data_IF_231876669286
#
_entry.id   IF_231876669286
#
_cell.length_a   1.000
_cell.length_b   1.000
_cell.length_c   1.000
_cell.angle_alpha   90.00
_cell.angle_beta   90.00
_cell.angle_gamma   90.00
#
_symmetry.space_group_name_H-M   'P 1'
#
loop_
_entity.id
_entity.type
_entity.pdbx_description
1 polymer ?
#
# COMPACT_ATOMS: atom_id res chain seq x y z
N UNK A 1 0.55 -9.54 21.62
CA UNK A 1 1.69 -9.69 22.20
C UNK A 1 3.29 -9.92 21.21
N UNK A 2 2.64 -10.65 20.56
CA UNK A 2 3.62 -10.88 19.78
C UNK A 2 4.58 -9.66 18.20
N UNK A 3 3.33 -8.63 18.90
CA UNK A 3 3.84 -7.42 17.74
C UNK A 3 3.87 -6.35 18.23
N UNK A 4 3.42 -6.44 19.96
CA UNK A 4 3.91 -5.41 20.86
C UNK A 4 5.17 -4.66 21.20
N UNK A 5 6.13 -4.42 20.47
CA UNK A 5 7.18 -3.92 20.80
C UNK A 5 7.13 -2.55 20.82
N UNK A 6 8.22 -1.87 21.91
CA UNK A 6 8.15 -0.34 21.93
C UNK A 6 7.93 0.73 20.45
N UNK A 7 8.35 0.34 19.84
CA UNK A 7 8.43 0.97 18.17
C UNK A 7 7.16 0.60 17.28
N UNK A 8 6.56 -0.59 18.03
CA UNK A 8 5.18 -1.02 16.99
C UNK A 8 3.93 0.27 17.00
N UNK A 9 3.42 0.42 16.07
CA UNK A 9 2.30 1.03 15.71
C UNK A 9 1.25 1.08 16.58
N UNK A 10 1.26 -0.45 16.95
CA UNK A 10 -0.01 -0.91 17.80
C UNK A 10 0.58 -0.29 18.63
N UNK A 11 1.66 -0.17 19.46
CA UNK A 11 2.14 0.42 21.14
C UNK A 11 2.03 2.28 20.71
N UNK A 12 1.99 2.64 19.79
CA UNK A 12 2.27 4.09 19.62
C UNK A 12 0.26 4.30 19.19
N UNK A 13 -0.30 3.27 19.25
CA UNK A 13 -1.98 3.71 19.03
C UNK A 13 -2.57 3.34 20.40
N UNK A 14 -1.92 2.54 21.33
CA UNK A 14 -2.01 2.62 22.60
C UNK A 14 -1.74 3.69 23.97
N UNK A 15 -0.46 4.24 23.68
CA UNK A 15 0.01 5.52 24.21
C UNK A 15 -0.51 6.85 23.78
N UNK A 16 -1.04 6.70 22.66
CA UNK A 16 -1.52 7.88 22.28
C UNK A 16 -3.10 7.94 22.66
N UNK A 17 -3.87 7.21 22.70
CA UNK A 17 -5.15 7.15 23.61
C UNK A 17 -5.50 6.74 24.68
N UNK A 18 -4.20 6.14 25.61
CA UNK A 18 -4.15 6.02 27.25
C UNK A 18 -5.07 6.45 27.67
N UNK A 19 -4.72 7.59 27.90
CA UNK A 19 -5.65 8.91 28.79
C UNK A 19 -7.17 8.88 28.24
N UNK A 20 -8.12 8.80 27.07
CA UNK A 20 -9.04 8.91 26.79
C UNK A 20 -9.97 8.11 26.78
N UNK A 21 -9.91 6.51 27.07
CA UNK A 21 -9.87 5.06 27.16
C UNK A 21 -9.79 4.24 28.58
N UNK A 22 -10.93 3.85 28.45
CA UNK A 22 -10.68 3.22 29.53
C UNK A 22 -9.72 1.81 29.54
N UNK A 23 -9.27 1.36 30.58
CA UNK A 23 -8.08 0.37 30.49
C UNK A 23 -8.85 -0.92 29.61
N UNK A 24 -10.16 -1.59 29.95
CA UNK A 24 -10.41 -2.42 29.35
C UNK A 24 -10.67 -2.21 27.65
N UNK A 25 -11.18 -1.30 27.07
CA UNK A 25 -10.97 -0.35 25.54
C UNK A 25 -9.67 -0.73 25.66
N UNK A 26 -8.79 -0.13 26.06
CA UNK A 26 -7.20 -0.12 25.36
C UNK A 26 -6.84 -1.44 25.27
N UNK A 27 -7.22 -2.79 26.05
CA UNK A 27 -6.56 -3.84 25.60
C UNK A 27 -7.37 -4.64 24.64
N UNK A 28 -8.36 -4.04 24.24
CA UNK A 28 -9.80 -4.41 23.08
C UNK A 28 -8.92 -3.95 22.08
N UNK A 29 -8.72 -2.48 21.56
CA UNK A 29 -7.88 -1.69 20.87
C UNK A 29 -6.36 -2.47 20.59
N UNK A 30 -5.63 -2.72 21.19
CA UNK A 30 -4.62 -3.21 21.35
C UNK A 30 -4.65 -4.69 20.69
N UNK A 31 -5.62 -6.16 21.00
CA UNK A 31 -5.83 -6.88 20.46
C UNK A 31 -6.42 -6.71 19.08
N UNK A 32 -7.58 -6.18 18.94
CA UNK A 32 -8.07 -6.06 17.46
C UNK A 32 -6.96 -5.27 16.58
N UNK A 33 -6.20 -4.17 17.09
CA UNK A 33 -5.28 -3.91 16.08
C UNK A 33 -3.85 -4.10 15.77
N UNK A 34 -3.78 -5.43 16.60
CA UNK A 34 -2.84 -6.48 16.50
C UNK A 34 -3.08 -7.44 15.62
N UNK A 35 -4.02 -8.27 15.43
CA UNK A 35 -5.12 -9.07 15.01
C UNK A 35 -5.02 -8.56 13.49
N UNK A 36 -5.58 -7.26 13.47
CA UNK A 36 -5.94 -6.94 11.95
C UNK A 36 -4.43 -6.80 11.17
N UNK A 37 -3.48 -5.99 11.87
CA UNK A 37 -2.31 -5.85 11.38
C UNK A 37 -1.33 -6.84 10.96
N UNK A 38 -1.27 -7.65 11.93
CA UNK A 38 -0.98 -9.33 11.38
C UNK A 38 -1.54 -9.87 10.09
N UNK A 39 -3.10 -9.56 10.45
CA UNK A 39 -3.34 -10.59 8.95
C UNK A 39 -2.98 -9.48 7.67
N UNK A 40 -3.12 -8.00 8.05
CA UNK A 40 -2.55 -7.63 6.45
C UNK A 40 -1.12 -7.35 6.12
N UNK A 41 0.02 -7.99 7.28
CA UNK A 41 0.47 -8.49 6.85
C UNK A 41 1.16 -9.61 6.56
N UNK A 42 0.53 -10.60 6.44
CA UNK A 42 -0.52 -12.23 5.64
C UNK A 42 -0.65 -11.75 4.66
N UNK A 43 -1.98 -10.57 3.95
CA UNK A 43 -2.52 -10.59 3.09
C UNK A 43 -1.27 -10.15 1.74
N UNK A 44 -0.31 -9.03 2.41
CA UNK A 44 0.47 -8.29 1.90
C UNK A 44 1.63 -9.30 1.32
N UNK A 45 1.53 -10.56 2.25
CA UNK A 45 2.93 -11.41 1.86
C UNK A 45 2.69 -11.98 0.72
N UNK A 46 0.99 -12.69 0.90
CA UNK A 46 0.62 -13.95 -0.25
C UNK A 46 0.56 -13.27 -0.89
N UNK A 47 0.22 -11.50 -0.91
CA UNK A 47 0.26 -10.88 -2.65
C UNK A 47 1.37 -10.63 -2.96
N UNK A 48 2.74 -10.38 -2.54
CA UNK A 48 3.91 -10.19 -3.30
C UNK A 48 4.41 -11.49 -3.55
N UNK A 49 4.33 -13.11 -2.66
CA UNK A 49 4.44 -14.20 -3.01
C UNK A 49 3.82 -14.50 -4.96
N UNK A 50 2.40 -14.53 -4.61
CA UNK A 50 1.61 -14.40 -6.04
C UNK A 50 2.00 -13.62 -6.94
N UNK A 51 2.26 -12.72 -6.49
CA UNK A 51 2.91 -11.75 -7.66
C UNK A 51 4.55 -12.26 -8.76
N UNK A 52 5.07 -12.42 -7.81
CA UNK A 52 6.62 -13.26 -7.96
C UNK A 52 6.36 -14.34 -8.65
N UNK A 53 5.52 -15.55 -8.10
CA UNK A 53 5.36 -17.08 -8.62
C UNK A 53 4.37 -16.68 -9.83
N UNK A 54 3.10 -16.66 -9.86
CA UNK A 54 2.29 -16.36 -10.74
C UNK A 54 2.98 -15.47 -12.06
N UNK A 55 3.88 -14.67 -11.74
CA UNK A 55 4.79 -13.41 -12.84
C UNK A 55 3.51 -12.31 -13.21
N UNK A 56 2.87 -12.29 -12.59
CA UNK A 56 1.25 -11.44 -12.51
C UNK A 56 1.77 -9.79 -13.13
N UNK A 57 1.13 -9.17 -14.35
CA UNK A 57 0.32 -9.73 -14.91
C UNK A 57 0.61 -10.57 -16.03
N UNK A 58 -0.06 -10.96 -16.30
CA UNK A 58 0.39 -12.99 -16.92
C UNK A 58 0.93 -12.11 -18.47
N UNK A 59 1.99 -12.74 -18.62
CA UNK A 59 3.43 -12.82 -19.92
C UNK A 59 2.46 -12.90 -21.48
N UNK A 60 1.33 -13.85 -21.47
CA UNK A 60 0.64 -14.52 -22.27
C UNK A 60 -0.77 -13.73 -22.91
N UNK A 61 -1.05 -12.72 -22.01
CA UNK A 61 -2.13 -11.94 -22.39
C UNK A 61 -1.45 -10.49 -22.81
N UNK A 62 -2.02 -9.58 -24.21
CA UNK A 62 -1.75 -8.28 -23.93
C UNK A 62 -2.20 -7.53 -23.15
N UNK A 63 -1.58 -7.03 -22.47
CA UNK A 63 -1.53 -6.11 -21.17
C UNK A 63 -2.48 -4.75 -21.41
N UNK A 64 -3.38 -4.26 -20.70
CA UNK A 64 -4.11 -3.07 -21.54
C UNK A 64 -4.30 -3.16 -20.02
N UNK A 65 -3.43 -1.73 -20.45
CA UNK A 65 -3.60 -0.24 -19.50
C UNK A 65 -4.83 0.44 -18.61
N UNK A 66 -5.17 0.65 -19.37
CA UNK A 66 -6.80 1.23 -19.59
C UNK A 66 -7.92 0.27 -18.53
N UNK A 67 -7.73 -0.98 -19.01
CA UNK A 67 -8.42 -2.27 -18.15
C UNK A 67 -8.03 -2.51 -16.75
N UNK A 68 -6.85 -2.88 -16.85
CA UNK A 68 -6.09 -3.51 -15.53
C UNK A 68 -5.57 -2.01 -14.63
N UNK A 69 -5.70 -0.76 -14.92
CA UNK A 69 -5.34 0.16 -14.06
C UNK A 69 -6.43 1.25 -14.31
N UNK A 70 -7.48 1.24 -14.17
CA UNK A 70 -8.36 2.15 -14.44
C UNK A 70 -8.39 3.69 -14.07
N UNK A 71 -7.51 4.07 -12.64
CA UNK A 71 -7.71 4.83 -11.87
C UNK A 71 -5.89 5.90 -12.77
N UNK A 72 -5.40 5.21 -13.67
CA UNK A 72 -4.30 5.34 -14.29
C UNK A 72 -4.68 6.43 -15.29
N UNK A 73 -4.74 7.41 -15.92
CA UNK A 73 -4.83 7.89 -17.06
C UNK A 73 -3.62 7.80 -17.99
N UNK A 74 -3.40 7.13 -19.11
CA UNK A 74 -2.29 7.65 -20.12
C UNK A 74 -2.24 8.87 -21.02
N UNK A 75 -3.21 9.05 -21.00
CA UNK A 75 -3.38 10.58 -22.16
C UNK A 75 -2.47 11.46 -21.47
N UNK A 76 -2.76 11.74 -19.98
CA UNK A 76 -1.80 12.90 -19.22
C UNK A 76 -0.28 12.90 -19.86
N UNK A 77 0.06 13.60 -20.33
CA UNK A 77 1.63 13.97 -20.67
C UNK A 77 2.70 12.94 -19.65
N UNK A 78 4.05 12.73 -20.66
CA UNK A 78 4.92 12.32 -20.25
C UNK A 78 5.18 11.02 -20.04
N UNK A 79 6.46 10.45 -19.50
CA UNK A 79 6.43 8.95 -20.16
C UNK A 79 5.78 8.11 -18.79
N UNK A 80 5.03 7.40 -19.77
CA UNK A 80 4.04 6.27 -18.66
C UNK A 80 4.91 5.44 -17.71
N UNK A 81 6.14 4.95 -17.50
CA UNK A 81 7.25 4.68 -17.14
C UNK A 81 7.55 5.18 -15.74
N UNK A 82 8.39 6.62 -16.33
CA UNK A 82 8.28 7.56 -15.22
C UNK A 82 7.07 7.77 -13.80
N UNK A 83 5.37 7.70 -14.72
CA UNK A 83 4.71 8.25 -13.59
C UNK A 83 4.22 7.00 -12.85
N UNK A 84 3.96 5.80 -13.65
CA UNK A 84 4.03 4.57 -12.69
C UNK A 84 5.15 4.27 -11.40
N UNK A 85 6.39 4.50 -11.68
CA UNK A 85 7.46 4.54 -10.94
C UNK A 85 7.39 5.49 -10.06
N UNK A 86 7.23 6.25 -9.85
CA UNK A 86 6.90 8.02 -9.48
C UNK A 86 5.79 7.85 -8.32
N UNK A 87 4.33 7.34 -8.39
CA UNK A 87 3.14 6.63 -8.54
C UNK A 87 3.30 5.68 -7.25
N UNK A 88 4.16 4.31 -7.97
CA UNK A 88 4.15 3.52 -7.40
C UNK A 88 5.37 3.56 -5.63
N UNK A 89 6.33 4.42 -6.00
CA UNK A 89 7.22 4.86 -4.77
C UNK A 89 6.42 5.57 -3.64
N UNK A 90 5.11 6.59 -3.85
CA UNK A 90 4.17 7.61 -3.10
C UNK A 90 3.33 6.60 -2.15
N UNK A 91 3.31 5.56 -3.16
CA UNK A 91 2.13 4.78 -2.64
C UNK A 91 2.60 3.77 -1.53
N UNK A 92 4.03 3.26 -1.60
CA UNK A 92 4.89 2.65 -1.18
C UNK A 92 5.28 3.25 0.50
N UNK A 93 5.55 4.26 0.20
CA UNK A 93 5.95 5.21 0.96
C UNK A 93 5.42 6.02 2.03
N UNK A 94 3.71 5.85 1.55
CA UNK A 94 2.55 6.16 2.24
C UNK A 94 2.31 5.43 3.19
N UNK A 95 1.97 3.89 2.24
CA UNK A 95 1.75 2.56 3.39
C UNK A 95 2.50 2.18 4.69
N UNK A 96 3.34 2.72 4.85
CA UNK A 96 5.00 2.45 5.15
C UNK A 96 4.42 3.49 6.41
N UNK A 97 4.71 4.65 6.39
CA UNK A 97 4.17 6.08 6.99
C UNK A 97 3.07 5.74 7.89
N UNK A 98 1.88 5.42 6.99
CA UNK A 98 0.18 5.66 7.28
C UNK A 98 0.21 4.90 9.08
N UNK A 99 0.43 3.84 9.20
CA UNK A 99 0.51 2.98 9.97
C UNK A 99 0.67 3.89 11.79
N UNK A 100 1.67 4.75 11.73
CA UNK A 100 2.29 5.52 12.43
C UNK A 100 1.68 6.88 12.56
N UNK A 101 1.13 7.75 11.64
CA UNK A 101 1.05 8.65 11.05
C UNK A 101 -0.94 9.23 11.76
N UNK A 102 -1.60 8.15 11.40
CA UNK A 102 -3.18 8.16 11.87
C UNK A 102 -3.29 8.02 13.31
N UNK A 103 -2.78 7.21 13.80
CA UNK A 103 -3.00 7.24 15.65
C UNK A 103 -2.27 8.80 15.91
N UNK A 104 -1.68 9.59 15.27
CA UNK A 104 -0.97 10.75 15.75
C UNK A 104 -1.64 11.72 15.63
N UNK A 105 -2.43 11.92 13.86
CA UNK A 105 -3.69 12.57 13.44
C UNK A 105 -5.33 12.67 14.36
N UNK A 106 -5.13 11.21 14.97
CA UNK A 106 -6.59 10.74 15.48
C UNK A 106 -6.31 11.54 16.81
N UNK A 107 -5.24 11.42 17.87
CA UNK A 107 -4.91 12.23 18.92
C UNK A 107 -4.92 13.81 19.11
N UNK A 108 -4.35 13.96 18.41
CA UNK A 108 -4.77 15.27 17.78
C UNK A 108 -5.88 15.66 17.05
N UNK A 109 -6.74 15.22 16.76
CA UNK A 109 -7.87 15.44 16.33
C UNK A 109 -9.16 15.33 17.77
N UNK A 110 -8.81 14.79 18.57
CA UNK A 110 -9.23 13.68 19.99
C UNK A 110 -9.44 15.33 20.60
N UNK A 111 -8.19 15.98 20.48
CA UNK A 111 -7.62 17.15 21.78
C UNK A 111 -7.89 18.18 21.22
N UNK A 112 -7.91 17.94 19.62
CA UNK A 112 -8.12 19.97 19.25
C UNK A 112 -9.36 20.29 19.23
N UNK A 113 -10.64 19.21 19.19
CA UNK A 113 -11.89 19.16 18.59
C UNK A 113 -12.91 19.16 19.35
N UNK A 114 -11.80 18.63 20.64
CA UNK A 114 -13.29 17.80 21.69
C UNK A 114 -14.01 16.66 21.23
N UNK A 115 -13.98 15.64 20.00
CA UNK A 115 -14.23 14.85 20.11
C UNK A 115 -13.79 14.12 20.98
N UNK A 116 -14.80 13.24 22.05
CA UNK A 116 -14.75 12.57 22.70
C UNK A 116 -14.78 10.98 21.92
N UNK A 117 -13.93 10.18 22.31
CA UNK A 117 -13.64 8.76 21.76
C UNK A 117 -15.07 8.13 22.18
N UNK A 118 -15.72 8.65 21.85
CA UNK A 118 -17.40 7.79 21.94
C UNK A 118 -16.81 6.20 21.68
N UNK A 119 -16.87 5.75 22.58
CA UNK A 119 -16.66 4.27 23.14
C UNK A 119 -17.77 3.28 22.05
N UNK A 120 -18.35 3.70 21.07
CA UNK A 120 -19.12 2.91 20.73
C UNK A 120 -18.40 1.88 19.82
N UNK A 121 -18.69 0.75 20.47
CA UNK A 121 -17.60 -0.82 19.70
C UNK A 121 -17.34 -0.67 18.44
N UNK A 122 -18.93 -0.08 17.37
CA UNK A 122 -18.62 0.41 15.90
C UNK A 122 -17.89 1.28 15.36
N UNK A 123 -17.51 2.34 16.19
CA UNK A 123 -16.72 3.24 15.81
C UNK A 123 -15.29 2.90 16.09
N UNK A 124 -14.89 2.17 17.57
CA UNK A 124 -13.39 1.66 17.04
C UNK A 124 -13.49 0.24 16.36
N UNK A 125 -14.05 -0.43 16.08
CA UNK A 125 -14.26 -1.26 14.80
C UNK A 125 -13.78 -0.64 13.59
N UNK A 126 -14.18 0.51 13.18
CA UNK A 126 -14.14 0.88 11.84
C UNK A 126 -13.10 1.93 11.38
N UNK A 127 -12.28 2.70 13.25
CA UNK A 127 -10.95 3.13 13.45
C UNK A 127 -10.15 1.89 12.67
N UNK A 128 -9.81 1.14 13.47
CA UNK A 128 -8.95 0.27 13.56
C UNK A 128 -8.85 -0.98 12.08
N UNK A 129 -9.95 -1.07 11.56
CA UNK A 129 -9.97 -1.78 10.40
C UNK A 129 -9.71 -0.44 9.12
N UNK A 130 -9.90 0.66 9.18
CA UNK A 130 -9.36 1.86 8.07
C UNK A 130 -7.92 1.79 8.57
N UNK A 131 -7.60 2.15 9.19
CA UNK A 131 -5.79 2.31 10.16
C UNK A 131 -4.93 0.97 9.44
N UNK A 132 -6.16 -0.27 9.66
CA UNK A 132 -4.86 -1.36 9.28
C UNK A 132 -4.96 -1.67 7.50
N UNK A 133 -6.18 -1.73 6.74
CA UNK A 133 -6.60 -2.02 5.65
C UNK A 133 -5.87 -0.72 4.47
N UNK A 134 -5.78 0.29 5.02
CA UNK A 134 -5.42 2.20 4.20
C UNK A 134 -3.97 1.60 3.72
N UNK A 135 -2.74 1.45 4.85
CA UNK A 135 -1.79 0.98 4.47
C UNK A 135 -1.32 -0.34 3.59
N UNK A 136 -1.96 -1.77 4.16
CA UNK A 136 -1.86 -2.58 3.37
C UNK A 136 -2.00 -2.04 1.57
N UNK A 137 -3.34 -2.02 1.53
CA UNK A 137 -3.87 -1.59 0.28
C UNK A 137 -3.03 -0.76 -0.67
N UNK A 138 -2.31 0.58 -0.12
CA UNK A 138 -1.55 0.91 -0.78
C UNK A 138 0.03 0.32 -1.07
N UNK A 139 0.61 0.00 -0.20
CA UNK A 139 1.45 -1.28 -0.31
C UNK A 139 1.30 -2.09 -1.59
N UNK A 140 0.24 -2.76 -1.77
CA UNK A 140 -0.32 -3.95 -2.78
C UNK A 140 -0.68 -2.63 -4.18
N UNK A 141 -1.22 -1.52 -4.19
CA UNK A 141 -1.56 -0.62 -5.34
C UNK A 141 0.26 -0.17 -5.68
N UNK A 142 0.99 0.22 -4.81
CA UNK A 142 2.56 0.35 -5.07
C UNK A 142 3.21 -0.57 -5.84
N UNK A 143 3.23 -1.43 -5.43
CA UNK A 143 3.82 -3.22 -5.80
C UNK A 143 2.85 -3.44 -7.52
N UNK A 144 1.94 -3.54 -7.24
CA UNK A 144 1.37 -3.52 -8.96
C UNK A 144 1.75 -2.72 -9.87
N UNK A 145 1.83 -1.07 -9.39
CA UNK A 145 2.74 -0.54 -10.17
C UNK A 145 4.18 -0.12 -10.62
N UNK A 146 4.84 -0.77 -9.94
CA UNK A 146 6.12 -0.69 -10.01
C UNK A 146 6.17 -2.07 -10.82
N UNK A 147 5.70 -3.47 -10.58
CA UNK A 147 5.65 -4.57 -11.39
C UNK A 147 5.29 -4.04 -12.82
N UNK A 148 3.95 -3.31 -12.98
CA UNK A 148 3.68 -2.84 -14.56
C UNK A 148 5.06 -2.17 -15.13
N UNK A 149 5.32 -0.98 -14.43
CA UNK A 149 6.61 -0.02 -14.88
C UNK A 149 7.78 -0.92 -15.58
N UNK A 150 8.19 -1.88 -14.89
CA UNK A 150 9.27 -2.89 -15.24
C UNK A 150 8.82 -3.55 -16.36
N UNK A 151 7.55 -4.01 -16.52
CA UNK A 151 7.44 -4.89 -17.98
C UNK A 151 7.24 -3.97 -18.75
N UNK A 152 6.63 -2.59 -18.83
CA UNK A 152 6.85 -1.89 -19.91
C UNK A 152 7.80 -1.34 -20.32
N UNK A 153 8.94 -1.36 -19.64
CA UNK A 153 10.61 -1.09 -19.50
C UNK A 153 10.94 -1.92 -19.95
N UNK A 154 10.70 -3.55 -20.02
CA UNK A 154 11.60 -4.53 -20.42
C UNK A 154 10.82 -4.93 -21.58
N UNK A 155 9.68 -4.52 -22.07
CA UNK A 155 9.20 -4.61 -23.58
C UNK A 155 9.62 -3.42 -24.48
N UNK A 156 10.00 -2.40 -23.70
CA UNK A 156 10.65 -1.01 -24.72
C UNK A 156 12.23 -1.86 -25.36
N UNK A 157 12.59 -2.08 -24.07
CA UNK A 157 14.21 -2.67 -23.92
C UNK A 157 14.11 -3.64 -25.41
N UNK A 158 12.98 -5.03 -25.70
CA UNK A 158 12.80 -5.87 -26.10
C UNK A 158 13.02 -5.76 -27.93
N UNK A 159 12.23 -4.69 -27.91
CA UNK A 159 11.75 -3.70 -29.00
C UNK A 159 13.22 -2.84 -29.97
N UNK A 160 13.47 -2.45 -29.10
CA UNK A 160 14.45 -1.76 -29.28
C UNK A 160 15.78 -2.45 -29.87
N UNK A 161 16.11 -3.45 -29.39
CA UNK A 161 17.13 -4.43 -29.64
C UNK A 161 16.32 -5.29 -31.05
N UNK A 162 15.53 -5.75 -31.03
CA UNK A 162 15.11 -6.25 -32.63
C UNK A 162 15.07 -4.66 -33.42
N UNK A 163 15.01 -3.63 -33.38
CA UNK A 163 15.11 -2.94 -34.45
C UNK A 163 16.60 -2.45 -34.48
N UNK A 164 17.93 -2.40 -33.84
CA UNK A 164 19.16 -2.12 -33.90
C UNK A 164 19.55 -4.10 -35.04
N UNK A 165 19.14 -4.73 -34.61
CA UNK A 165 19.43 -6.11 -34.84
C UNK A 165 19.00 -5.99 -37.07
N UNK A 166 17.96 -5.16 -36.87
CA UNK A 166 17.30 -5.49 -38.18
C UNK A 166 17.85 -4.66 -39.35
N UNK A 167 18.26 -2.81 -38.34
CA UNK A 167 18.87 -1.94 -38.92
C UNK A 167 20.34 -2.10 -39.40
N UNK A 168 21.23 -3.03 -38.69
CA UNK A 168 21.63 -3.73 -38.71
C UNK A 168 22.22 -4.57 -39.90
N UNK A 169 21.22 -5.17 -41.33
CA UNK A 169 20.95 -5.60 -42.14
C UNK A 169 20.68 -5.17 -43.18
N UNK A 170 20.45 -3.82 -43.47
CA UNK A 170 20.84 -3.31 -44.31
C UNK A 170 21.57 -3.27 -44.88
N UNK A 171 21.96 -4.38 -46.17
CA UNK A 171 23.29 -3.47 -46.92
C UNK A 171 23.13 -2.14 -47.93
N UNK A 172 24.46 -1.92 -47.75
CA UNK A 172 24.47 0.03 -48.73
C UNK A 172 24.41 -0.49 -49.70
#
# INVERSE_FOLDING_TARGET
>A
HAIDFPYSPINLLGTLLQDDISPAELTRLRTMGGLSFLIGLVTLSIFAVLMRVHGWPNRKAKFNVWVNLPTFDPTVGGDVVVRLTRDSRINIILGFVLPFLMPILASLGIRQLGLSVSTSPQTLVWGVTLWSFLPVSLFMRGMAMARVAAMVTARRRYLTRQMDMQGGLQPV
#
